data_IF_973770956064
#
_entry.id   IF_973770956064
#
_cell.length_a   1.000
_cell.length_b   1.000
_cell.length_c   1.000
_cell.angle_alpha   90.00
_cell.angle_beta   90.00
_cell.angle_gamma   90.00
#
_symmetry.space_group_name_H-M   'P 1'
#
loop_
_entity.id
_entity.type
_entity.pdbx_description
1 polymer ?
#
# COMPACT_ATOMS: atom_id res chain seq x y z
N UNK A 1 20.72 1.06 1.84
CA UNK A 1 19.39 0.03 0.56
C UNK A 1 19.37 -0.71 1.32
N UNK A 2 20.02 -1.67 2.39
CA UNK A 2 19.55 -3.01 2.90
C UNK A 2 19.26 -2.23 4.15
N UNK A 3 19.44 -1.73 4.55
CA UNK A 3 18.53 -0.50 6.38
C UNK A 3 17.32 -0.01 5.75
N UNK A 4 17.40 0.35 4.66
CA UNK A 4 16.36 1.19 4.44
C UNK A 4 15.10 -0.08 3.98
N UNK A 5 15.43 -0.77 3.29
CA UNK A 5 14.12 -2.00 3.33
C UNK A 5 13.94 -2.88 3.98
N UNK A 6 15.24 -2.99 5.09
CA UNK A 6 14.93 -3.55 6.27
C UNK A 6 13.83 -3.44 7.17
N UNK A 7 13.61 -1.83 7.62
CA UNK A 7 12.84 -0.81 8.32
C UNK A 7 11.23 -0.51 7.45
N UNK A 8 11.43 -0.90 5.72
CA UNK A 8 10.14 -1.02 5.50
C UNK A 8 9.62 -2.43 5.71
N UNK A 9 10.62 -3.30 6.06
CA UNK A 9 9.79 -4.44 6.17
C UNK A 9 9.21 -4.99 7.46
N UNK A 10 9.93 -4.53 8.61
CA UNK A 10 9.53 -4.28 9.72
C UNK A 10 7.94 -3.45 9.75
N UNK A 11 8.18 -2.14 9.30
CA UNK A 11 6.86 -1.16 9.53
C UNK A 11 6.08 -2.10 8.55
N UNK A 12 5.94 -2.58 7.71
CA UNK A 12 5.01 -3.67 6.46
C UNK A 12 4.56 -5.01 7.48
N UNK A 13 5.43 -5.35 8.05
CA UNK A 13 4.81 -6.72 9.16
C UNK A 13 4.37 -6.21 10.66
N UNK A 14 4.71 -5.13 11.22
CA UNK A 14 3.94 -4.72 12.11
C UNK A 14 2.09 -4.15 11.78
N UNK A 15 2.28 -3.46 10.37
CA UNK A 15 1.25 -2.79 10.27
C UNK A 15 0.21 -4.43 9.73
N UNK A 16 0.80 -5.27 9.22
CA UNK A 16 0.17 -6.31 9.24
C UNK A 16 -0.42 -7.16 10.17
N UNK A 17 0.26 -7.46 11.36
CA UNK A 17 0.27 -7.27 12.37
C UNK A 17 -0.83 -6.89 12.74
N UNK A 18 -0.97 -5.73 13.14
CA UNK A 18 -1.85 -4.86 13.85
C UNK A 18 -3.75 -4.88 12.54
N UNK A 19 -3.48 -5.13 11.88
CA UNK A 19 -5.11 -5.40 10.94
C UNK A 19 -5.41 -6.78 11.57
N UNK A 20 -4.25 -8.12 11.35
CA UNK A 20 -5.23 -9.35 11.98
C UNK A 20 -5.46 -9.07 13.24
N UNK A 21 -4.97 -8.39 14.19
CA UNK A 21 -5.45 -8.53 15.55
C UNK A 21 -6.29 -7.46 16.01
N UNK A 22 -6.85 -6.82 15.32
CA UNK A 22 -8.24 -5.87 15.16
C UNK A 22 -8.93 -7.06 14.19
N UNK A 23 -9.27 -8.28 13.80
CA UNK A 23 -9.46 -8.55 13.10
C UNK A 23 -10.27 -8.61 11.93
N UNK A 24 -9.00 -7.96 11.04
CA UNK A 24 -9.73 -7.22 9.32
C UNK A 24 -9.11 -8.80 8.85
N UNK A 25 -10.20 -9.41 8.04
CA UNK A 25 -9.89 -10.18 7.31
C UNK A 25 -10.46 -10.32 5.71
N UNK A 26 -10.56 -8.99 5.26
CA UNK A 26 -10.89 -8.27 3.65
C UNK A 26 -9.66 -8.29 3.32
N UNK A 27 -9.34 -9.40 2.09
CA UNK A 27 -7.97 -9.16 1.42
C UNK A 27 -7.55 -7.32 0.70
N UNK A 28 -8.85 -7.46 0.16
CA UNK A 28 -8.32 -5.92 -0.13
C UNK A 28 -8.14 -4.75 0.06
N UNK A 29 -8.22 -4.66 1.79
CA UNK A 29 -7.42 -3.73 3.35
C UNK A 29 -6.53 -3.96 2.81
N UNK A 30 -5.92 -5.36 3.29
CA UNK A 30 -4.63 -5.52 3.14
C UNK A 30 -3.58 -4.59 2.18
N UNK A 31 -4.39 -5.34 0.96
CA UNK A 31 -3.54 -4.82 -0.40
C UNK A 31 -3.75 -3.20 -0.66
N UNK A 32 -4.72 -3.07 -0.30
CA UNK A 32 -4.53 -1.41 0.08
C UNK A 32 -3.79 -0.19 0.85
N UNK A 33 -3.41 -1.07 2.00
CA UNK A 33 -2.41 -0.54 2.69
C UNK A 33 -0.92 -0.94 2.84
N UNK A 34 -0.56 -2.08 1.87
CA UNK A 34 0.57 -2.48 1.16
C UNK A 34 0.72 -1.24 0.24
N UNK A 35 0.17 -1.00 -0.62
CA UNK A 35 0.12 -0.74 -1.60
C UNK A 35 0.70 1.42 -1.21
N UNK A 36 -0.46 1.59 -0.44
CA UNK A 36 -0.26 2.65 0.58
C UNK A 36 1.03 2.76 1.46
N UNK A 37 1.70 1.57 2.18
CA UNK A 37 2.90 1.69 2.75
C UNK A 37 4.15 1.55 1.36
N UNK A 38 3.80 0.98 0.34
CA UNK A 38 5.09 1.25 -0.76
C UNK A 38 5.16 2.97 -1.24
N UNK A 39 3.93 3.84 -1.25
CA UNK A 39 3.96 4.94 -1.88
C UNK A 39 4.42 6.19 -0.85
N UNK A 40 4.39 5.50 0.18
CA UNK A 40 4.97 6.58 1.70
C UNK A 40 6.30 6.15 1.66
N UNK A 41 6.90 4.70 1.27
CA UNK A 41 8.35 4.64 1.46
C UNK A 41 9.10 5.47 0.41
N UNK A 42 8.25 4.77 -0.67
CA UNK A 42 9.11 5.92 -1.91
C UNK A 42 8.94 6.97 -2.09
N UNK A 43 8.30 7.58 -1.28
CA UNK A 43 8.16 9.19 -1.41
C UNK A 43 9.29 9.66 -0.35
N UNK A 44 9.38 9.24 0.84
CA UNK A 44 11.12 9.23 1.85
C UNK A 44 12.08 8.88 1.03
N UNK A 45 12.49 7.83 0.17
CA UNK A 45 13.23 7.35 -0.18
C UNK A 45 13.23 7.32 -2.03
N UNK A 46 13.40 8.84 -2.36
CA UNK A 46 13.40 9.20 -3.85
C UNK A 46 14.71 9.03 -4.25
N UNK A 47 15.87 8.39 -3.60
CA UNK A 47 17.03 7.63 -4.51
C UNK A 47 16.45 6.37 -5.12
N UNK A 48 15.56 5.52 -5.08
CA UNK A 48 15.11 4.20 -5.45
C UNK A 48 13.88 4.56 -6.31
N UNK A 49 13.45 5.58 -6.58
CA UNK A 49 12.62 6.31 -7.04
C UNK A 49 12.93 6.81 -8.65
N UNK A 50 14.28 7.45 -8.41
CA UNK A 50 15.08 7.84 -9.42
C UNK A 50 15.87 6.72 -10.52
N UNK A 51 15.98 5.71 -9.10
CA UNK A 51 17.04 5.03 -10.27
C UNK A 51 16.20 3.86 -10.85
N UNK A 52 15.12 2.87 -10.37
CA UNK A 52 14.22 2.26 -11.10
C UNK A 52 13.14 2.57 -12.44
N UNK A 53 13.18 3.81 -12.63
CA UNK A 53 12.17 4.38 -13.26
C UNK A 53 11.30 3.68 -13.07
N UNK A 54 10.62 3.11 -11.80
CA UNK A 54 9.31 2.91 -11.41
C UNK A 54 7.70 3.71 -11.77
N UNK A 55 7.76 4.38 -12.55
CA UNK A 55 6.52 5.09 -13.15
C UNK A 55 5.68 4.28 -13.72
N UNK A 56 5.72 3.25 -14.37
CA UNK A 56 4.38 2.51 -14.51
C UNK A 56 4.31 1.17 -13.73
N UNK A 57 5.24 1.09 -12.46
CA UNK A 57 4.38 0.07 -11.50
C UNK A 57 3.79 1.94 -10.33
N UNK A 58 4.48 2.43 -10.42
CA UNK A 58 3.46 3.41 -9.63
C UNK A 58 1.94 3.72 -10.24
N UNK A 59 2.11 4.03 -11.53
CA UNK A 59 0.54 4.27 -11.85
C UNK A 59 0.17 3.04 -12.02
N UNK A 60 0.38 1.78 -12.40
CA UNK A 60 -0.27 0.36 -11.89
C UNK A 60 -0.90 0.96 -10.23
N UNK A 61 0.10 0.74 -9.55
CA UNK A 61 -0.45 0.55 -7.98
C UNK A 61 -1.01 1.38 -7.66
N UNK A 62 -1.18 3.20 -7.94
CA UNK A 62 -2.03 4.09 -7.71
C UNK A 62 -3.86 3.61 -8.76
N UNK A 63 -3.72 3.26 -9.66
CA UNK A 63 -4.84 2.60 -10.42
C UNK A 63 -5.58 1.37 -9.34
N UNK A 64 -4.75 0.24 -8.83
CA UNK A 64 -5.35 -0.62 -8.58
C UNK A 64 -6.16 -0.15 -7.06
N UNK A 65 -5.16 1.05 -6.85
CA UNK A 65 -5.26 1.90 -5.23
C UNK A 65 -6.97 2.25 -5.23
N UNK A 66 -7.04 3.18 -6.33
CA UNK A 66 -8.64 3.58 -7.02
C UNK A 66 -9.51 3.11 -6.77
N UNK A 67 -9.17 2.21 -7.40
CA UNK A 67 -10.66 1.29 -7.40
C UNK A 67 -10.89 0.74 -6.23
N UNK A 68 -9.91 -0.30 -5.11
CA UNK A 68 -10.35 -0.81 -4.32
C UNK A 68 -10.84 0.53 -3.45
N UNK A 69 -10.78 1.18 -3.55
CA UNK A 69 -11.05 2.84 -2.89
C UNK A 69 -12.17 2.74 -3.13
N UNK A 70 -12.26 3.08 -4.72
CA UNK A 70 -13.68 3.63 -5.42
C UNK A 70 -14.92 2.64 -5.19
N UNK A 71 -14.33 1.28 -4.84
CA UNK A 71 -15.46 -0.08 -4.69
C UNK A 71 -15.95 -0.42 -2.93
N UNK A 72 -14.94 0.62 -2.37
CA UNK A 72 -15.37 0.11 -1.30
C UNK A 72 -16.52 1.75 -0.42
N UNK A 73 -16.05 2.58 -0.91
CA UNK A 73 -16.91 3.97 -1.07
C UNK A 73 -18.33 3.69 -1.44
N UNK A 74 -18.56 2.98 -2.83
CA UNK A 74 -19.98 2.84 -3.50
C UNK A 74 -21.05 1.49 -2.59
N UNK A 75 -19.82 1.24 -2.18
CA UNK A 75 -20.36 -0.09 -1.03
C UNK A 75 -21.04 0.26 0.02
N UNK A 76 -20.09 1.07 0.75
CA UNK A 76 -20.66 2.20 2.27
C UNK A 76 -21.73 3.09 2.10
N UNK A 77 -22.04 3.85 1.02
CA UNK A 77 -22.70 4.91 0.31
C UNK A 77 -24.38 3.60 -0.03
N UNK A 78 -23.76 2.48 -0.23
CA UNK A 78 -25.11 1.20 -0.86
C UNK A 78 -25.33 1.82 -2.21
N UNK A 79 -24.84 2.31 -2.88
CA UNK A 79 -25.00 2.99 -4.48
C UNK A 79 -24.84 1.49 -5.00
N UNK A 80 -24.46 0.29 -4.79
CA UNK A 80 -24.09 -0.90 -5.50
C UNK A 80 -23.85 -1.72 -4.10
#
# INVERSE_FOLDING_TARGET
MDRDVLIYALLLTMVMIALVLVGESRPDVYLSITILMYFIYTSINYSIRSRARLRILDAILLFVFLAIVTYRVLEVLRVI
#
